data_IF_682317828093
#
_entry.id   IF_682317828093
#
_cell.length_a   1.000
_cell.length_b   1.000
_cell.length_c   1.000
_cell.angle_alpha   90.00
_cell.angle_beta   90.00
_cell.angle_gamma   90.00
#
_symmetry.space_group_name_H-M   'P 1'
#
loop_
_entity.id
_entity.type
_entity.pdbx_description
1 polymer ?
#
# COMPACT_ATOMS: atom_id res chain seq x y z
N UNK A 1 16.08 14.07 -4.30
CA UNK A 1 14.97 14.22 -5.47
C UNK A 1 13.95 13.78 -4.77
N UNK A 2 12.98 14.06 -5.17
CA UNK A 2 11.56 14.60 -4.32
C UNK A 2 10.75 12.88 -4.78
N UNK A 3 9.70 12.77 -4.11
CA UNK A 3 9.20 10.90 -4.39
C UNK A 3 8.49 11.07 -5.33
N UNK A 4 7.85 12.05 -5.97
CA UNK A 4 7.11 12.85 -7.14
C UNK A 4 8.55 12.42 -8.51
N UNK A 5 9.41 12.61 -8.84
CA UNK A 5 10.55 12.72 -9.30
C UNK A 5 10.92 10.98 -9.42
N UNK A 6 11.16 10.15 -7.91
CA UNK A 6 11.49 8.76 -7.86
C UNK A 6 10.36 8.00 -8.52
N UNK A 7 9.11 8.76 -8.27
CA UNK A 7 7.88 7.68 -9.05
C UNK A 7 7.94 7.83 -10.22
N UNK A 8 8.44 8.86 -10.78
CA UNK A 8 7.95 9.01 -12.13
C UNK A 8 9.92 8.38 -12.78
N UNK A 9 11.23 8.39 -12.52
CA UNK A 9 12.11 7.34 -12.59
C UNK A 9 12.05 5.69 -12.74
N UNK A 10 10.59 5.24 -11.73
CA UNK A 10 10.47 3.99 -11.60
C UNK A 10 9.58 3.86 -12.80
N UNK A 11 8.62 5.14 -13.12
CA UNK A 11 8.16 4.92 -14.06
C UNK A 11 8.40 4.61 -15.57
N UNK A 12 9.34 5.26 -15.90
CA UNK A 12 10.53 5.47 -16.82
C UNK A 12 11.32 3.97 -16.71
N UNK A 13 11.69 3.51 -15.90
CA UNK A 13 12.46 1.86 -16.03
C UNK A 13 11.22 0.86 -16.58
N UNK A 14 10.22 0.85 -15.56
CA UNK A 14 9.50 0.10 -15.40
C UNK A 14 8.65 0.08 -17.85
N UNK A 15 8.64 1.17 -17.91
CA UNK A 15 8.14 1.21 -19.52
C UNK A 15 9.00 0.78 -20.27
N UNK A 16 10.20 0.14 -19.72
CA UNK A 16 10.65 -0.46 -20.89
C UNK A 16 10.76 -2.01 -20.88
N UNK A 17 10.45 -2.25 -19.84
CA UNK A 17 9.93 -3.39 -19.62
C UNK A 17 8.84 -4.24 -19.52
N UNK A 18 7.41 -3.87 -20.27
CA UNK A 18 6.19 -3.27 -20.51
C UNK A 18 6.24 -4.73 -21.42
N UNK A 19 7.05 -5.50 -22.12
CA UNK A 19 6.63 -6.69 -22.93
C UNK A 19 6.89 -7.94 -21.67
N UNK A 20 7.45 -7.83 -20.71
CA UNK A 20 7.42 -8.48 -19.38
C UNK A 20 6.55 -8.49 -18.41
N UNK A 21 5.89 -7.84 -18.69
CA UNK A 21 4.87 -7.23 -17.64
C UNK A 21 3.47 -7.84 -17.26
N UNK A 22 2.17 -8.33 -17.32
CA UNK A 22 1.08 -7.83 -16.90
C UNK A 22 0.60 -7.41 -16.27
N UNK A 23 -0.01 -5.90 -16.34
CA UNK A 23 -0.85 -5.33 -15.69
C UNK A 23 -2.01 -5.47 -15.31
N UNK A 24 -2.63 -5.13 -14.28
CA UNK A 24 -4.24 -5.60 -13.97
C UNK A 24 -4.18 -6.86 -13.87
N UNK A 25 -3.00 -7.55 -13.61
CA UNK A 25 -3.08 -9.33 -13.41
C UNK A 25 -3.25 -9.48 -11.97
N UNK A 26 -3.93 -9.55 -10.86
CA UNK A 26 -3.80 -9.89 -9.99
C UNK A 26 -3.61 -11.71 -9.70
N UNK A 27 -2.40 -12.07 -8.92
CA UNK A 27 -2.17 -13.73 -8.70
C UNK A 27 -3.05 -13.39 -7.30
N UNK A 28 -4.20 -14.71 -8.21
CA UNK A 28 -5.16 -15.33 -6.80
C UNK A 28 -4.92 -16.57 -6.24
N UNK A 29 -3.94 -17.82 -6.83
CA UNK A 29 -3.55 -18.86 -6.16
C UNK A 29 -1.98 -19.33 -6.85
N UNK A 30 -1.49 -20.10 -6.15
CA UNK A 30 -0.31 -20.59 -6.41
C UNK A 30 -0.55 -21.79 -6.30
N UNK A 31 -0.34 -23.09 -7.65
CA UNK A 31 -0.79 -24.17 -7.31
C UNK A 31 0.80 -25.33 -7.40
N UNK A 32 0.52 -26.49 -6.66
CA UNK A 32 1.98 -27.09 -7.03
C UNK A 32 1.63 -28.42 -8.18
N UNK A 33 2.34 -28.28 -9.22
CA UNK A 33 2.16 -28.97 -10.44
C UNK A 33 3.22 -30.52 -10.25
N UNK A 34 2.95 -31.64 -9.85
CA UNK A 34 3.40 -32.87 -9.30
C UNK A 34 2.84 -33.88 -9.89
N UNK A 35 4.43 -34.36 -10.49
CA UNK A 35 4.45 -35.92 -11.76
C UNK A 35 5.27 -36.92 -10.61
N UNK A 36 4.71 -37.82 -10.58
CA UNK A 36 5.17 -39.19 -9.61
C UNK A 36 5.52 -38.61 -8.03
N UNK A 37 4.36 -37.80 -7.84
CA UNK A 37 5.08 -37.36 -6.46
C UNK A 37 5.82 -36.19 -6.28
N UNK A 38 6.36 -35.79 -7.28
CA UNK A 38 7.66 -34.83 -7.21
C UNK A 38 7.14 -33.28 -7.66
N UNK A 39 7.33 -32.38 -7.10
CA UNK A 39 7.22 -31.23 -7.74
C UNK A 39 8.09 -31.22 -9.03
N UNK A 40 7.52 -30.49 -10.12
CA UNK A 40 8.56 -30.11 -11.27
C UNK A 40 7.95 -28.54 -11.57
N UNK A 41 6.63 -28.04 -10.87
CA UNK A 41 6.44 -26.61 -11.43
C UNK A 41 5.68 -26.50 -10.59
N UNK A 42 4.91 -24.53 -10.68
CA UNK A 42 4.10 -24.01 -9.98
C UNK A 42 2.92 -23.38 -11.20
N UNK A 43 1.60 -23.84 -11.24
CA UNK A 43 0.85 -22.95 -11.69
C UNK A 43 0.23 -21.51 -10.60
N UNK A 44 0.35 -20.68 -11.64
CA UNK A 44 0.53 -19.53 -10.71
C UNK A 44 -1.44 -18.96 -11.78
N UNK A 45 -2.21 -18.88 -10.60
CA UNK A 45 -3.59 -18.27 -11.41
C UNK A 45 -3.77 -17.16 -11.31
N UNK A 46 -4.61 -16.55 -12.40
CA UNK A 46 -5.07 -15.28 -12.24
C UNK A 46 -6.44 -15.03 -12.83
N UNK A 47 -7.00 -13.78 -13.15
CA UNK A 47 -8.38 -13.74 -13.63
C UNK A 47 -8.25 -14.13 -15.21
N UNK A 48 -7.12 -13.57 -15.35
CA UNK A 48 -6.75 -13.82 -16.63
C UNK A 48 -6.78 -15.46 -17.69
N UNK A 49 -5.85 -15.94 -16.53
CA UNK A 49 -5.27 -17.17 -17.23
C UNK A 49 -4.52 -17.99 -15.84
N UNK A 50 -3.71 -18.97 -16.70
CA UNK A 50 -2.50 -19.88 -15.35
C UNK A 50 -1.51 -19.53 -16.35
N UNK A 51 -0.25 -19.49 -15.94
CA UNK A 51 0.70 -19.24 -15.71
C UNK A 51 2.06 -20.32 -15.29
N UNK A 52 2.69 -21.24 -15.83
CA UNK A 52 3.34 -22.65 -15.62
C UNK A 52 4.74 -22.06 -15.30
N UNK A 53 5.40 -22.00 -13.73
CA UNK A 53 6.82 -22.24 -13.92
C UNK A 53 7.61 -22.47 -12.93
N UNK A 54 9.00 -23.01 -13.17
CA UNK A 54 9.80 -23.58 -12.66
C UNK A 54 10.56 -22.85 -11.35
N UNK A 55 10.68 -21.82 -11.27
CA UNK A 55 10.82 -20.52 -10.34
C UNK A 55 9.83 -19.38 -10.50
N UNK A 56 9.46 -19.23 -8.84
CA UNK A 56 8.62 -18.32 -8.31
C UNK A 56 9.45 -17.65 -7.62
N UNK A 57 9.21 -16.06 -7.80
CA UNK A 57 9.85 -14.54 -7.15
C UNK A 57 8.43 -14.54 -6.53
N UNK A 58 8.43 -13.84 -5.43
CA UNK A 58 7.26 -13.21 -4.68
C UNK A 58 7.64 -11.56 -4.18
N UNK A 59 7.16 -10.69 -4.59
CA UNK A 59 7.65 -9.68 -4.56
C UNK A 59 6.59 -8.37 -4.38
N UNK A 60 5.09 -8.70 -3.66
CA UNK A 60 4.23 -8.53 -3.81
C UNK A 60 4.40 -7.11 -2.66
N UNK A 61 5.19 -6.47 -2.54
CA UNK A 61 4.99 -5.92 -0.75
C UNK A 61 4.64 -7.03 0.45
N UNK A 62 4.55 -5.82 1.31
CA UNK A 62 3.27 -6.10 2.87
C UNK A 62 2.42 -5.11 2.66
N UNK A 63 1.10 -6.29 2.83
CA UNK A 63 -0.39 -5.62 3.19
C UNK A 63 -0.25 -4.64 4.61
N UNK A 64 -1.22 -3.72 4.14
CA UNK A 64 -1.40 -3.19 5.64
C UNK A 64 -2.03 -3.68 6.70
N UNK A 65 -0.77 -3.37 7.86
CA UNK A 65 -1.33 -4.01 9.35
C UNK A 65 -2.37 -3.23 9.63
N UNK A 66 -3.25 -3.78 9.50
CA UNK A 66 -4.40 -3.11 10.65
C UNK A 66 -4.55 -3.80 11.93
N UNK A 67 -4.34 -3.06 13.02
CA UNK A 67 -5.08 -3.38 14.37
C UNK A 67 -6.50 -4.15 14.98
N UNK A 68 -6.49 -5.01 15.52
CA UNK A 68 -7.88 -5.88 15.65
C UNK A 68 -9.43 -5.14 16.24
N UNK A 69 -8.82 -3.88 17.14
CA UNK A 69 -9.70 -3.24 17.51
C UNK A 69 -9.74 -2.19 16.28
N UNK A 70 -9.61 -1.83 14.87
CA UNK A 70 -9.90 -0.92 13.96
C UNK A 70 -10.41 -1.65 13.36
N UNK A 71 -10.15 -2.84 12.69
CA UNK A 71 -10.86 -3.37 11.94
C UNK A 71 -12.66 -3.71 11.67
N UNK A 72 -13.20 -3.61 12.39
CA UNK A 72 -14.82 -3.42 12.26
C UNK A 72 -14.90 -1.56 11.89
N UNK A 73 -14.10 -0.65 12.42
CA UNK A 73 -14.24 0.48 11.85
C UNK A 73 -13.71 1.15 10.37
N UNK A 74 -13.09 -0.22 10.12
CA UNK A 74 -12.28 0.68 8.58
C UNK A 74 -13.48 1.12 7.68
N UNK A 75 -13.48 2.32 6.97
CA UNK A 75 -14.14 2.97 6.06
C UNK A 75 -14.36 4.16 6.47
N UNK A 76 -14.85 4.86 5.51
CA UNK A 76 -15.64 6.35 5.47
C UNK A 76 -13.82 7.18 6.08
N UNK A 77 -13.85 7.45 7.80
CA UNK A 77 -13.24 8.05 8.97
C UNK A 77 -11.99 7.74 8.52
N UNK A 78 -12.03 5.99 9.01
CA UNK A 78 -10.86 5.79 9.67
C UNK A 78 -10.03 4.61 8.59
N UNK A 79 -9.17 4.75 7.88
CA UNK A 79 -8.51 4.23 7.22
C UNK A 79 -7.12 4.15 7.49
N UNK A 80 -6.32 3.24 6.84
CA UNK A 80 -4.80 2.94 6.71
C UNK A 80 -4.15 4.44 5.66
N UNK A 81 -2.69 4.12 6.41
CA UNK A 81 -1.44 5.43 5.66
C UNK A 81 -1.68 5.17 4.26
N UNK A 82 -1.78 3.80 3.77
CA UNK A 82 -1.59 3.62 2.21
C UNK A 82 -3.09 4.20 1.08
N UNK A 83 -4.03 4.22 1.76
CA UNK A 83 -5.26 5.24 1.39
C UNK A 83 -5.58 6.60 1.67
N UNK A 84 -4.18 7.17 2.26
CA UNK A 84 -4.14 8.33 2.95
C UNK A 84 -4.69 9.39 1.67
N UNK A 85 -4.06 9.39 0.79
CA UNK A 85 -4.59 10.41 -0.37
C UNK A 85 -5.63 10.09 -1.24
N UNK A 86 -6.31 8.75 -1.11
CA UNK A 86 -7.57 8.56 -1.75
C UNK A 86 -8.89 8.71 -0.91
N UNK A 87 -8.71 9.26 0.63
CA UNK A 87 -9.65 9.18 2.00
C UNK A 87 -9.43 10.52 2.48
N UNK A 88 -8.36 11.53 2.13
CA UNK A 88 -8.02 12.64 2.88
C UNK A 88 -9.06 13.93 2.51
N UNK A 89 -9.92 13.49 1.28
CA UNK A 89 -10.74 14.54 0.95
C UNK A 89 -11.57 13.72 1.31
N UNK A 90 -12.62 13.47 2.28
CA UNK A 90 -13.76 12.18 2.30
C UNK A 90 -15.33 12.69 1.46
N UNK A 91 -15.13 11.42 0.01
CA UNK A 91 -15.91 11.73 -0.93
C UNK A 91 -15.69 13.00 -1.29
N UNK A 92 -14.76 13.82 -1.71
CA UNK A 92 -14.16 15.00 -2.25
C UNK A 92 -14.80 16.12 -1.66
N UNK A 93 -15.38 16.23 -0.22
CA UNK A 93 -15.39 17.11 0.48
C UNK A 93 -14.43 17.78 0.95
N UNK A 94 -14.33 19.04 2.07
CA UNK A 94 -13.17 19.92 2.77
C UNK A 94 -12.22 18.53 3.51
N UNK A 95 -11.35 18.88 3.36
CA UNK A 95 -10.29 18.27 4.68
C UNK A 95 -11.06 18.61 5.63
N UNK A 96 -11.15 17.70 6.47
CA UNK A 96 -11.38 17.68 7.77
C UNK A 96 -10.53 18.24 8.60
N UNK A 97 -11.37 19.43 9.66
CA UNK A 97 -10.39 20.30 10.96
C UNK A 97 -9.63 19.36 11.97
N UNK A 98 -10.41 18.02 12.27
CA UNK A 98 -9.53 17.44 13.68
C UNK A 98 -9.15 15.71 12.41
N UNK A 99 -8.33 16.06 13.03
CA UNK A 99 -7.55 14.11 12.52
C UNK A 99 -6.49 13.77 14.10
N UNK A 100 -7.10 11.98 13.71
CA UNK A 100 -6.06 11.17 14.69
C UNK A 100 -5.27 10.77 13.82
N UNK A 101 -3.77 10.64 14.19
CA UNK A 101 -2.51 9.90 13.69
C UNK A 101 -1.90 8.82 14.32
N UNK A 102 -2.51 7.41 14.34
CA UNK A 102 -1.30 6.75 15.03
C UNK A 102 -0.16 6.43 14.37
N UNK A 103 0.65 6.51 15.13
CA UNK A 103 2.45 5.73 14.38
C UNK A 103 3.26 6.24 14.77
N UNK A 104 4.29 6.22 14.91
CA UNK A 104 5.62 7.25 14.76
C UNK A 104 6.54 6.91 13.88
N UNK A 105 6.30 6.17 12.68
CA UNK A 105 7.13 5.91 11.47
C UNK A 105 7.01 6.97 11.14
N UNK A 106 7.83 6.68 9.69
CA UNK A 106 7.72 8.02 8.37
C UNK A 106 6.34 8.25 8.18
N UNK A 107 5.53 7.24 7.40
CA UNK A 107 4.30 7.39 7.22
C UNK A 107 3.46 8.14 8.08
N UNK A 108 3.55 8.13 9.46
CA UNK A 108 2.69 8.77 10.17
C UNK A 108 3.17 10.18 10.45
N UNK A 109 4.43 10.42 10.29
CA UNK A 109 5.40 11.86 10.33
C UNK A 109 4.95 13.01 8.99
N UNK A 110 4.96 11.90 7.73
CA UNK A 110 4.44 12.62 6.40
C UNK A 110 3.16 13.36 6.75
N UNK A 111 1.99 12.16 7.09
CA UNK A 111 1.05 12.37 7.08
C UNK A 111 0.22 13.83 8.09
N UNK A 112 1.51 13.50 9.44
CA UNK A 112 1.06 14.82 10.14
C UNK A 112 1.47 15.98 9.39
N UNK A 113 2.49 16.28 8.67
CA UNK A 113 3.33 17.61 8.11
C UNK A 113 2.40 17.57 7.34
N UNK A 114 1.93 16.76 6.08
CA UNK A 114 0.54 17.17 5.61
C UNK A 114 -0.58 17.83 5.57
N UNK A 115 -0.89 17.04 6.94
CA UNK A 115 -2.42 17.76 7.17
C UNK A 115 -2.21 18.70 8.30
N UNK A 116 -0.81 18.91 9.02
CA UNK A 116 -0.88 21.09 9.34
C UNK A 116 -0.62 21.79 8.43
N UNK A 117 -0.17 21.28 7.07
CA UNK A 117 0.32 22.15 5.90
C UNK A 117 -1.26 22.89 5.12
N UNK A 118 -2.25 21.79 5.43
CA UNK A 118 -3.22 21.96 4.58
C UNK A 118 -4.41 23.19 4.64
N UNK A 119 -4.40 23.48 6.25
CA UNK A 119 -5.10 24.69 6.38
C UNK A 119 -4.86 24.84 8.33
N UNK A 120 -4.49 26.39 8.53
CA UNK A 120 -4.43 26.73 9.22
C UNK A 120 -5.55 26.64 10.88
N UNK A 121 -6.94 26.07 10.31
CA UNK A 121 -7.42 25.52 11.34
C UNK A 121 -7.32 24.30 11.86
N UNK A 122 -6.67 23.40 11.40
CA UNK A 122 -6.54 21.88 11.54
C UNK A 122 -5.83 21.50 13.12
N UNK A 123 -6.28 20.61 13.55
CA UNK A 123 -5.97 19.71 14.65
C UNK A 123 -5.14 18.91 14.23
N UNK A 124 -4.42 18.08 14.70
CA UNK A 124 -3.53 16.79 14.24
C UNK A 124 -3.54 16.45 15.66
N UNK A 125 -4.22 15.12 16.50
CA UNK A 125 -3.76 14.36 17.58
C UNK A 125 -2.63 13.77 17.17
N UNK A 126 -1.42 13.47 17.36
CA UNK A 126 -0.11 12.23 17.13
C UNK A 126 -0.35 11.39 18.27
N UNK A 127 -0.75 10.06 18.24
CA UNK A 127 -0.61 8.95 18.99
C UNK A 127 0.41 8.31 18.97
N UNK A 128 1.47 8.31 19.73
CA UNK A 128 2.78 7.54 19.67
C UNK A 128 2.34 6.45 20.55
N UNK A 129 3.03 5.14 20.51
CA UNK A 129 3.23 3.64 21.55
C UNK A 129 4.39 3.77 22.15
N UNK A 130 5.56 4.57 21.34
CA UNK A 130 6.86 4.76 22.43
C UNK A 130 7.60 5.74 21.76
N UNK A 131 8.80 6.25 22.24
CA UNK A 131 8.55 7.62 21.78
C UNK A 131 8.70 8.23 20.17
N UNK A 132 8.55 9.42 19.93
CA UNK A 132 7.77 10.05 18.81
C UNK A 132 8.75 9.73 17.31
N UNK A 133 8.23 10.52 16.67
CA UNK A 133 8.88 10.90 15.49
C UNK A 133 10.68 10.50 15.66
N UNK A 134 11.06 9.73 14.75
CA UNK A 134 12.80 9.88 15.02
C UNK A 134 13.11 10.49 13.56
N UNK A 135 13.67 11.58 14.07
CA UNK A 135 14.36 12.60 13.00
C UNK A 135 15.86 12.23 12.69
#
# INVERSE_FOLDING_TARGET
ASRVEWSDYIGWVAAQLKDYVSYDEGVLDVLPVAEKGILRAVDVVTAQGTYRTKRLVLSHGSLPRIPEAFSAHLGGRVFHTSQYLKNIHLGGGPIAQRWLVLGSGQSAGEAVAHLLGAAPTTQVHSVHRGVGFRV
#
